data_IF_859842007407
#
_entry.id   IF_859842007407
#
_cell.length_a   1.000
_cell.length_b   1.000
_cell.length_c   1.000
_cell.angle_alpha   90.00
_cell.angle_beta   90.00
_cell.angle_gamma   90.00
#
_symmetry.space_group_name_H-M   'P 1'
#
loop_
_entity.id
_entity.type
_entity.pdbx_description
1 polymer ?
#
# COMPACT_ATOMS: atom_id res chain seq x y z
N UNK A 1 9.61 11.99 -28.02
CA UNK A 1 10.34 11.13 -27.36
C UNK A 1 9.62 9.96 -27.00
N UNK A 2 8.42 9.89 -25.82
CA UNK A 2 7.29 9.15 -25.73
C UNK A 2 6.72 8.14 -26.65
N UNK A 3 6.15 8.33 -27.95
CA UNK A 3 5.58 8.10 -28.81
C UNK A 3 6.53 7.40 -30.24
N UNK A 4 7.87 7.75 -29.63
CA UNK A 4 8.76 6.68 -30.66
C UNK A 4 9.78 5.76 -30.09
N UNK A 5 9.85 5.03 -28.74
CA UNK A 5 10.17 4.43 -28.54
C UNK A 5 9.62 2.96 -28.87
N UNK A 6 11.19 2.17 -29.23
CA UNK A 6 10.25 0.75 -29.98
C UNK A 6 9.51 -0.18 -29.31
N UNK A 7 8.40 -0.36 -29.90
CA UNK A 7 7.47 -0.81 -28.80
C UNK A 7 8.10 -2.89 -28.66
N UNK A 8 9.05 -2.99 -28.96
CA UNK A 8 9.95 -4.34 -28.56
C UNK A 8 10.50 -3.87 -26.94
N UNK A 9 10.76 -2.21 -26.78
CA UNK A 9 11.01 -2.44 -25.22
C UNK A 9 10.01 -2.69 -24.00
N UNK A 10 8.96 -2.11 -24.23
CA UNK A 10 7.64 -3.11 -23.12
C UNK A 10 7.68 -4.04 -23.53
N UNK A 11 7.74 -5.11 -24.33
CA UNK A 11 7.64 -5.98 -24.74
C UNK A 11 8.62 -7.45 -24.15
N UNK A 12 9.97 -6.52 -24.26
CA UNK A 12 11.05 -7.03 -23.34
C UNK A 12 10.97 -7.54 -21.86
N UNK A 13 10.41 -5.68 -21.03
CA UNK A 13 10.51 -5.51 -19.89
C UNK A 13 8.65 -6.35 -19.46
N UNK A 14 7.98 -6.84 -19.75
CA UNK A 14 6.92 -7.29 -19.34
C UNK A 14 7.29 -9.29 -20.08
N UNK A 15 7.84 -9.33 -20.74
CA UNK A 15 8.35 -10.83 -20.60
C UNK A 15 9.25 -11.37 -19.92
N UNK A 16 10.35 -10.65 -19.82
CA UNK A 16 11.95 -11.14 -19.72
C UNK A 16 11.99 -9.75 -18.20
N UNK A 17 11.27 -9.69 -17.32
CA UNK A 17 11.13 -8.25 -16.40
C UNK A 17 12.84 -8.60 -15.78
N UNK A 18 13.11 -9.48 -15.72
CA UNK A 18 14.71 -10.46 -14.46
C UNK A 18 15.80 -9.61 -15.68
N UNK A 19 15.88 -9.50 -16.80
CA UNK A 19 16.78 -8.48 -17.65
C UNK A 19 17.42 -7.38 -17.09
N UNK A 20 16.16 -6.52 -16.50
CA UNK A 20 15.78 -4.92 -15.90
C UNK A 20 15.89 -4.99 -14.70
N UNK A 21 17.02 -4.33 -13.91
CA UNK A 21 16.77 -4.13 -12.31
C UNK A 21 15.44 -2.68 -11.82
N UNK A 22 14.76 -2.93 -11.21
CA UNK A 22 13.67 -2.65 -10.37
C UNK A 22 13.59 -0.68 -10.89
N UNK A 23 14.95 -0.11 -11.00
CA UNK A 23 14.07 1.17 -10.99
C UNK A 23 14.41 1.28 -12.58
N UNK A 24 15.19 0.51 -13.29
CA UNK A 24 15.09 0.66 -14.71
C UNK A 24 13.78 0.64 -15.50
N UNK A 25 13.03 -0.35 -14.54
CA UNK A 25 11.97 -0.88 -14.98
C UNK A 25 10.80 0.47 -14.61
N UNK A 26 10.97 0.11 -13.40
CA UNK A 26 9.95 2.20 -13.02
C UNK A 26 10.30 2.82 -13.89
N UNK A 27 11.49 3.54 -14.49
CA UNK A 27 11.58 4.67 -15.35
C UNK A 27 10.85 3.85 -16.37
N UNK A 28 11.12 3.19 -17.60
CA UNK A 28 10.38 2.49 -18.63
C UNK A 28 9.20 2.69 -18.29
N UNK A 29 8.29 2.62 -17.32
CA UNK A 29 6.98 2.40 -17.11
C UNK A 29 6.56 3.80 -17.45
N UNK A 30 7.19 4.59 -16.15
CA UNK A 30 6.32 6.29 -16.42
C UNK A 30 6.88 6.81 -17.96
N UNK A 31 7.75 5.94 -18.40
CA UNK A 31 8.18 7.09 -19.87
C UNK A 31 7.18 6.55 -21.07
N UNK A 32 7.18 5.14 -21.47
CA UNK A 32 6.18 4.73 -22.24
C UNK A 32 4.55 4.64 -21.92
N UNK A 33 4.37 4.29 -20.45
CA UNK A 33 2.90 4.37 -20.00
C UNK A 33 2.00 5.79 -19.74
N UNK A 34 2.71 6.97 -19.56
CA UNK A 34 2.17 7.86 -19.67
C UNK A 34 2.42 8.92 -20.69
N UNK A 35 2.07 10.32 -20.49
CA UNK A 35 2.23 11.35 -21.61
C UNK A 35 3.81 12.09 -21.66
N UNK A 36 4.68 12.95 -22.56
CA UNK A 36 5.00 13.16 -22.82
C UNK A 36 5.77 14.09 -22.00
N UNK A 37 5.10 14.66 -21.20
CA UNK A 37 5.24 16.35 -20.21
C UNK A 37 5.29 14.95 -19.11
N UNK A 38 5.23 14.08 -18.52
CA UNK A 38 4.86 13.09 -17.47
C UNK A 38 6.51 12.92 -17.42
N UNK A 39 6.72 11.40 -18.27
CA UNK A 39 8.20 11.08 -18.77
C UNK A 39 8.99 12.06 -18.58
N UNK A 40 9.26 13.52 -19.20
CA UNK A 40 10.30 14.28 -19.16
C UNK A 40 10.33 14.57 -17.87
N UNK A 41 9.48 14.90 -17.18
CA UNK A 41 9.16 14.97 -15.51
C UNK A 41 10.00 14.35 -14.95
N UNK A 42 9.77 13.36 -14.89
CA UNK A 42 10.60 11.69 -14.27
C UNK A 42 12.05 11.58 -14.51
N UNK A 43 12.16 12.12 -15.94
CA UNK A 43 13.70 12.19 -16.33
C UNK A 43 14.59 12.94 -16.08
N UNK A 44 14.21 13.99 -15.65
CA UNK A 44 14.86 15.47 -15.35
C UNK A 44 14.83 14.99 -13.68
N UNK A 45 13.73 14.26 -12.82
CA UNK A 45 13.74 14.45 -11.08
C UNK A 45 14.82 13.43 -11.14
N UNK A 46 15.32 12.27 -11.95
CA UNK A 46 16.25 11.15 -11.91
C UNK A 46 17.50 11.69 -12.04
N UNK A 47 17.56 12.58 -12.55
CA UNK A 47 19.02 13.28 -13.36
C UNK A 47 18.81 14.80 -13.25
N UNK A 48 19.26 15.20 -12.32
CA UNK A 48 18.96 16.87 -11.54
C UNK A 48 20.01 17.39 -12.36
N UNK A 49 21.90 16.33 -12.51
CA UNK A 49 22.60 17.15 -13.47
C UNK A 49 22.23 17.68 -14.93
N UNK A 50 21.19 17.16 -15.86
CA UNK A 50 20.20 17.45 -16.53
C UNK A 50 20.17 18.84 -16.41
N UNK A 51 19.69 18.87 -15.13
CA UNK A 51 18.91 20.57 -15.12
C UNK A 51 19.84 21.39 -14.85
N UNK A 52 21.53 21.12 -14.42
CA UNK A 52 22.31 22.13 -14.22
C UNK A 52 23.24 22.61 -15.83
N UNK A 53 23.04 22.27 -16.18
CA UNK A 53 23.51 22.15 -17.79
C UNK A 53 22.80 23.72 -18.78
N UNK A 54 23.74 24.35 -19.17
CA UNK A 54 22.96 25.64 -19.46
C UNK A 54 22.79 25.37 -21.13
N UNK A 55 21.28 25.26 -21.37
CA UNK A 55 20.99 24.88 -22.66
C UNK A 55 19.79 25.61 -23.19
N UNK A 56 20.15 27.02 -24.02
CA UNK A 56 18.84 27.25 -24.45
C UNK A 56 17.74 26.43 -25.03
N UNK A 57 17.73 25.06 -25.42
CA UNK A 57 16.73 24.64 -26.35
C UNK A 57 15.84 23.70 -24.83
N UNK A 58 15.85 24.01 -23.62
CA UNK A 58 15.07 23.15 -22.95
C UNK A 58 13.70 23.14 -23.14
N UNK A 59 13.44 21.70 -23.45
CA UNK A 59 11.85 21.11 -23.21
C UNK A 59 11.82 21.12 -21.78
N UNK A 60 10.74 22.73 -21.29
CA UNK A 60 10.35 21.91 -19.67
C UNK A 60 8.73 21.31 -19.62
N UNK A 61 8.77 20.91 -18.77
CA UNK A 61 7.34 19.61 -18.60
C UNK A 61 6.77 20.70 -18.76
N UNK A 62 5.18 20.43 -19.00
CA UNK A 62 4.47 21.67 -19.09
C UNK A 62 3.01 20.58 -18.46
N UNK A 63 2.99 20.52 -16.91
CA UNK A 63 1.80 19.40 -16.61
C UNK A 63 0.59 20.30 -16.29
N UNK A 64 -0.41 20.41 -17.02
CA UNK A 64 -1.84 21.13 -16.72
C UNK A 64 -2.12 20.74 -15.23
N UNK A 65 -2.50 21.86 -14.33
CA UNK A 65 -3.07 20.92 -12.76
C UNK A 65 -4.58 22.07 -12.68
N UNK A 66 -5.61 20.58 -12.18
CA UNK A 66 -6.68 21.26 -12.01
C UNK A 66 -6.70 21.19 -10.03
N UNK A 67 -7.15 22.78 -9.42
CA UNK A 67 -7.30 22.65 -8.63
C UNK A 67 -8.87 22.62 -7.71
N UNK A 68 -8.54 21.83 -7.10
CA UNK A 68 -10.36 21.39 -6.20
C UNK A 68 -9.76 21.46 -4.49
N UNK A 69 -11.05 22.29 -4.47
CA UNK A 69 -11.48 22.58 -3.02
C UNK A 69 -11.83 21.45 -2.44
N UNK A 70 -11.14 21.05 -1.14
CA UNK A 70 -12.15 19.66 -0.62
C UNK A 70 -12.01 20.03 1.38
N UNK A 71 -13.49 19.75 2.06
CA UNK A 71 -13.25 19.79 3.06
C UNK A 71 -12.78 18.82 3.83
N UNK A 72 -12.31 18.63 5.28
CA UNK A 72 -11.76 17.98 5.59
C UNK A 72 -12.76 16.75 5.75
N UNK A 73 -13.92 17.44 5.75
CA UNK A 73 -15.13 16.58 6.62
C UNK A 73 -15.71 15.40 4.79
N UNK A 74 -16.06 14.22 5.67
CA UNK A 74 -16.45 13.62 4.35
C UNK A 74 -15.36 13.43 3.81
N UNK A 75 -14.26 13.47 3.34
CA UNK A 75 -13.09 13.27 2.73
C UNK A 75 -13.01 11.98 1.42
N UNK A 76 -13.45 11.40 1.92
CA UNK A 76 -13.58 9.88 1.38
C UNK A 76 -14.89 10.27 -0.02
N UNK A 77 -15.95 11.05 0.32
CA UNK A 77 -17.31 11.11 -0.41
C UNK A 77 -16.93 11.95 -1.51
N UNK A 78 -15.87 13.09 -1.05
CA UNK A 78 -15.48 14.08 -2.17
C UNK A 78 -14.72 13.75 -3.30
N UNK A 79 -13.56 12.85 -2.52
CA UNK A 79 -12.57 11.89 -3.41
C UNK A 79 -12.94 11.04 -4.45
N UNK A 80 -14.11 10.29 -4.12
CA UNK A 80 -14.52 9.50 -4.68
C UNK A 80 -15.25 10.46 -6.73
N UNK A 81 -15.91 11.77 -6.08
CA UNK A 81 -16.32 12.44 -7.18
C UNK A 81 -14.76 13.33 -7.92
N UNK A 82 -13.83 13.67 -7.34
CA UNK A 82 -13.14 14.02 -7.51
C UNK A 82 -11.77 13.52 -8.48
N UNK A 83 -12.08 12.09 -8.19
CA UNK A 83 -11.23 10.98 -8.88
C UNK A 83 -11.80 10.40 -9.87
N UNK A 84 -12.91 10.55 -9.93
CA UNK A 84 -14.04 10.63 -10.93
C UNK A 84 -14.02 11.53 -12.21
N UNK A 85 -13.69 12.68 -12.18
CA UNK A 85 -14.20 13.44 -13.31
C UNK A 85 -12.67 13.82 -13.44
N UNK A 86 -11.34 13.29 -12.26
CA UNK A 86 -10.53 13.01 -13.21
C UNK A 86 -9.92 12.04 -13.72
N UNK A 87 -10.29 10.84 -13.58
CA UNK A 87 -10.01 9.64 -14.11
C UNK A 87 -9.34 9.64 -15.96
N UNK A 88 -10.31 10.36 -16.47
CA UNK A 88 -9.84 10.51 -17.64
C UNK A 88 -9.06 11.96 -18.46
N UNK A 89 -8.61 12.73 -17.11
CA UNK A 89 -7.83 13.65 -17.54
C UNK A 89 -6.23 13.19 -16.95
N UNK A 90 -5.63 13.72 -17.96
CA UNK A 90 -4.16 13.69 -17.80
C UNK A 90 -3.72 15.48 -17.00
N UNK A 91 -4.37 15.94 -16.34
CA UNK A 91 -3.90 16.91 -15.28
C UNK A 91 -4.30 16.39 -14.17
N UNK A 92 -2.54 17.08 -13.69
CA UNK A 92 -2.54 16.95 -12.26
C UNK A 92 -3.76 17.39 -10.86
N UNK A 93 -3.62 16.25 -10.33
CA UNK A 93 -4.58 16.80 -8.68
C UNK A 93 -3.88 17.87 -8.04
N UNK A 94 -4.34 19.47 -8.21
CA UNK A 94 -4.09 19.78 -7.19
C UNK A 94 -5.05 20.30 -5.74
N UNK A 95 -4.80 20.28 -4.33
CA UNK A 95 -5.74 20.11 -3.35
C UNK A 95 -5.29 21.48 -2.70
N UNK A 96 -6.87 22.29 -1.99
CA UNK A 96 -6.84 22.94 -1.59
C UNK A 96 -7.85 22.75 -0.25
N UNK A 97 -7.50 22.58 1.09
CA UNK A 97 -8.74 22.38 2.29
C UNK A 97 -9.12 23.93 2.28
N UNK A 98 -10.52 23.62 2.66
CA UNK A 98 -11.58 24.52 2.68
C UNK A 98 -10.90 25.20 4.24
N UNK A 99 -11.38 26.84 3.77
CA UNK A 99 -10.95 27.64 5.12
C UNK A 99 -9.24 27.33 5.74
N UNK A 100 -8.24 26.81 5.11
CA UNK A 100 -6.89 27.01 5.00
C UNK A 100 -6.33 27.71 3.23
N UNK A 101 -5.23 28.11 4.14
CA UNK A 101 -4.56 29.44 2.81
C UNK A 101 -3.52 28.41 2.02
N UNK A 102 -3.05 26.65 2.48
CA UNK A 102 -2.29 25.93 1.85
C UNK A 102 -2.97 25.57 0.95
N UNK A 103 -2.12 25.87 -0.71
CA UNK A 103 -2.40 24.36 -1.49
C UNK A 103 -0.94 24.08 -2.04
N UNK A 104 -1.25 23.46 -3.11
CA UNK A 104 -0.13 22.31 -3.51
C UNK A 104 0.56 20.83 -3.24
N UNK A 105 1.50 20.85 -3.82
CA UNK A 105 1.75 19.39 -3.37
C UNK A 105 1.56 18.85 -1.82
N UNK A 106 2.29 19.46 -0.94
CA UNK A 106 1.81 19.05 0.61
C UNK A 106 0.26 18.67 1.23
N UNK A 107 -0.41 19.65 0.64
CA UNK A 107 -2.15 19.34 1.19
C UNK A 107 -2.26 18.27 -0.16
N UNK A 108 -1.91 18.17 -1.28
CA UNK A 108 -2.44 17.08 -2.56
C UNK A 108 -1.65 15.45 -1.71
N UNK A 109 -0.46 15.51 -0.83
CA UNK A 109 0.02 14.21 -0.73
C UNK A 109 -0.65 13.80 0.62
N UNK A 110 -1.53 14.98 1.30
CA UNK A 110 -2.24 14.48 2.84
C UNK A 110 -3.33 14.12 1.86
N UNK A 111 -4.04 14.73 1.20
CA UNK A 111 -5.38 14.27 0.64
C UNK A 111 -5.20 12.70 0.17
N UNK A 112 -3.88 12.31 -0.47
CA UNK A 112 -3.81 10.91 -1.04
C UNK A 112 -3.61 10.15 0.66
N UNK A 113 -3.01 10.48 1.63
CA UNK A 113 -2.57 9.56 3.01
C UNK A 113 -4.39 9.72 3.80
N UNK A 114 -4.90 10.60 3.86
CA UNK A 114 -6.17 10.74 4.56
C UNK A 114 -7.03 9.59 3.71
N UNK A 115 -7.23 10.16 1.84
CA UNK A 115 -8.22 9.05 1.60
C UNK A 115 -7.61 7.64 2.02
N UNK A 116 -6.31 7.39 1.57
CA UNK A 116 -5.87 6.04 2.29
C UNK A 116 -6.42 5.40 3.45
N UNK A 117 -6.63 6.04 4.34
CA UNK A 117 -6.83 6.09 5.34
C UNK A 117 -8.31 5.52 6.09
N UNK A 118 -9.36 6.27 5.22
CA UNK A 118 -10.56 6.23 5.11
C UNK A 118 -10.96 5.09 4.38
N UNK A 119 -9.93 4.75 3.65
CA UNK A 119 -10.41 3.54 2.92
C UNK A 119 -10.25 2.37 3.35
N UNK A 120 -9.23 2.37 4.83
CA UNK A 120 -9.35 1.19 5.57
C UNK A 120 -10.40 1.45 6.84
N UNK A 121 -11.03 2.56 6.90
CA UNK A 121 -12.46 2.80 8.04
C UNK A 121 -13.44 0.82 8.14
N UNK A 122 -13.78 0.38 9.08
CA UNK A 122 -14.03 -1.21 9.55
C UNK A 122 -15.61 -1.26 9.19
N UNK A 123 -16.64 -0.10 9.03
CA UNK A 123 -17.76 0.16 8.45
C UNK A 123 -18.50 0.51 7.05
N UNK A 124 -17.14 0.28 6.17
CA UNK A 124 -17.05 -0.06 4.70
C UNK A 124 -16.81 -1.18 4.48
N UNK A 125 -16.60 -2.20 5.41
CA UNK A 125 -16.58 -4.06 4.99
C UNK A 125 -15.98 -4.41 3.91
N UNK A 126 -14.93 -3.46 3.29
CA UNK A 126 -14.33 -3.88 2.26
C UNK A 126 -13.44 -5.04 2.41
N UNK A 127 -12.77 -5.02 3.55
CA UNK A 127 -11.41 -6.22 3.78
C UNK A 127 -11.45 -6.90 4.52
N UNK A 128 -11.28 -8.23 4.58
CA UNK A 128 -10.95 -9.24 5.58
C UNK A 128 -10.02 -9.18 6.48
N UNK A 129 -10.47 -8.89 7.59
CA UNK A 129 -10.26 -9.06 8.84
C UNK A 129 -11.17 -8.79 10.34
N UNK A 130 -11.01 -10.14 10.39
CA UNK A 130 -11.91 -11.16 11.26
C UNK A 130 -11.66 -10.32 12.85
N UNK A 131 -9.95 -10.16 12.89
CA UNK A 131 -9.55 -9.99 14.38
C UNK A 131 -10.17 -8.53 14.29
N UNK A 132 -10.14 -7.74 13.58
CA UNK A 132 -10.73 -6.12 13.68
C UNK A 132 -11.71 -5.87 13.89
N UNK A 133 -12.46 -6.93 14.40
CA UNK A 133 -14.04 -6.53 15.47
C UNK A 133 -14.07 -4.98 16.62
N UNK A 134 -14.47 -4.27 16.48
CA UNK A 134 -14.34 -3.12 17.58
C UNK A 134 -13.10 -2.16 17.44
N UNK A 135 -12.36 -2.09 16.26
CA UNK A 135 -11.48 -1.35 15.93
C UNK A 135 -12.30 0.34 14.71
N UNK A 136 -12.23 1.16 14.56
CA UNK A 136 -12.10 1.75 13.66
C UNK A 136 -12.12 2.01 12.21
N UNK A 137 -10.72 1.27 11.98
CA UNK A 137 -9.51 0.78 11.09
C UNK A 137 -9.06 -0.19 10.90
N UNK A 138 -9.66 -0.87 9.47
CA UNK A 138 -8.56 -2.41 9.82
C UNK A 138 -7.77 -2.24 9.45
N UNK A 139 -6.73 -3.21 10.44
CA UNK A 139 -5.34 -3.12 10.48
C UNK A 139 -4.82 -4.53 10.31
N UNK A 140 -4.41 -4.99 9.14
CA UNK A 140 -3.72 -6.71 9.02
C UNK A 140 -2.37 -6.61 8.78
N UNK A 141 -1.76 -7.48 9.27
CA UNK A 141 -0.19 -7.82 9.27
C UNK A 141 0.25 -8.40 7.79
N UNK A 142 -0.76 -8.66 7.10
CA UNK A 142 0.07 -9.43 5.89
C UNK A 142 -0.36 -8.43 4.59
N UNK A 143 -1.37 -7.78 5.05
CA UNK A 143 -1.84 -6.14 4.41
C UNK A 143 -3.39 -7.11 4.05
N UNK A 144 -3.84 -5.81 3.19
CA UNK A 144 -5.30 -5.54 2.86
C UNK A 144 -5.58 -6.42 1.63
N UNK A 145 -6.64 -7.53 2.24
CA UNK A 145 -7.53 -8.44 0.58
C UNK A 145 -8.70 -8.13 1.37
N UNK A 146 -9.35 -8.51 -0.17
CA UNK A 146 -10.84 -7.47 0.00
C UNK A 146 -11.83 -8.88 0.73
N UNK A 147 -12.88 -8.77 1.43
CA UNK A 147 -13.82 -9.32 2.56
C UNK A 147 -14.53 -10.14 1.42
N UNK A 148 -14.50 -11.72 1.23
CA UNK A 148 -15.37 -12.58 0.47
C UNK A 148 -16.89 -11.90 0.31
N UNK A 149 -17.42 -12.04 -0.50
CA UNK A 149 -18.89 -11.58 -0.53
C UNK A 149 -19.49 -13.00 -1.48
N UNK A 150 -20.54 -13.43 -0.41
CA UNK A 150 -21.45 -14.50 -0.66
C UNK A 150 -22.22 -14.21 -1.87
N UNK A 151 -23.03 -15.46 -2.64
CA UNK A 151 -23.64 -15.59 -3.64
C UNK A 151 -25.24 -14.91 -3.28
N UNK A 152 -25.66 -15.09 -2.07
CA UNK A 152 -26.74 -14.46 -1.25
C UNK A 152 -26.53 -13.38 -1.05
N UNK A 153 -25.72 -12.48 -1.12
CA UNK A 153 -25.34 -11.10 -0.63
C UNK A 153 -26.67 -10.31 -1.71
N UNK A 154 -27.10 -9.34 -0.87
CA UNK A 154 -27.76 -8.31 -1.40
C UNK A 154 -27.48 -7.37 -2.35
N UNK A 155 -28.29 -7.76 -3.26
CA UNK A 155 -28.03 -6.51 -4.78
C UNK A 155 -27.58 -5.09 -4.29
N UNK A 156 -28.01 -4.65 -3.06
CA UNK A 156 -27.39 -3.05 -3.33
C UNK A 156 -26.26 -3.12 -2.47
N UNK A 157 -25.75 -4.17 -1.41
CA UNK A 157 -24.70 -4.35 -0.97
C UNK A 157 -23.62 -4.57 -1.53
N UNK A 158 -23.71 -5.49 -3.02
CA UNK A 158 -22.66 -5.82 -3.90
C UNK A 158 -22.52 -4.11 -4.47
N UNK A 159 -23.69 -3.85 -5.14
CA UNK A 159 -23.08 -2.55 -5.45
C UNK A 159 -22.79 -1.35 -4.96
N UNK A 160 -22.82 -1.45 -3.77
CA UNK A 160 -21.74 -0.34 -2.76
C UNK A 160 -20.67 -0.84 -2.66
N UNK A 161 -20.04 -2.36 -2.53
CA UNK A 161 -18.92 -2.76 -2.84
C UNK A 161 -18.04 -2.57 -3.86
N UNK A 162 -18.61 -3.13 -5.09
CA UNK A 162 -18.30 -2.90 -6.39
C UNK A 162 -17.81 -1.33 -6.81
N UNK A 163 -18.95 -1.01 -6.13
CA UNK A 163 -18.45 1.01 -6.67
C UNK A 163 -17.38 1.42 -5.78
N UNK A 164 -17.14 1.12 -4.57
CA UNK A 164 -15.75 1.25 -3.59
C UNK A 164 -14.38 0.78 -4.25
N UNK A 165 -14.34 -0.45 -4.76
CA UNK A 165 -13.52 -1.30 -5.32
C UNK A 165 -12.98 -0.04 -6.56
N UNK A 166 -14.23 0.28 -7.56
CA UNK A 166 -13.98 0.99 -8.84
C UNK A 166 -13.49 2.31 -8.68
N UNK A 167 -13.79 2.86 -7.56
CA UNK A 167 -13.25 3.99 -7.32
C UNK A 167 -11.66 3.92 -6.36
N UNK A 168 -11.47 2.74 -6.01
CA UNK A 168 -10.16 2.13 -5.45
C UNK A 168 -9.07 1.89 -6.83
N UNK A 169 -9.50 1.12 -7.39
CA UNK A 169 -9.16 1.20 -9.22
C UNK A 169 -8.59 2.35 -9.46
N UNK A 170 -9.62 3.38 -9.57
CA UNK A 170 -9.29 4.82 -10.57
C UNK A 170 -8.25 5.63 -9.79
N UNK A 171 -8.34 5.27 -8.44
CA UNK A 171 -7.38 6.34 -7.56
C UNK A 171 -6.04 5.61 -7.14
N UNK A 172 -5.89 4.41 -7.18
CA UNK A 172 -4.81 3.59 -7.53
C UNK A 172 -4.22 4.09 -8.61
N UNK A 173 -4.54 3.98 -9.97
CA UNK A 173 -4.11 4.33 -11.36
C UNK A 173 -3.69 5.56 -11.42
N UNK A 174 -4.76 6.40 -10.57
CA UNK A 174 -4.53 8.08 -10.45
C UNK A 174 -3.16 8.52 -9.72
N UNK A 175 -3.44 8.08 -8.95
CA UNK A 175 -1.82 8.06 -7.30
C UNK A 175 -0.26 7.88 -8.60
N UNK A 176 -0.46 6.30 -9.33
CA UNK A 176 1.05 6.06 -9.83
C UNK A 176 0.95 7.41 -10.96
N UNK A 177 -0.36 7.38 -11.98
CA UNK A 177 0.02 8.62 -12.74
C UNK A 177 0.94 9.94 -12.91
N UNK A 178 0.05 10.23 -11.60
CA UNK A 178 0.57 11.50 -10.87
C UNK A 178 1.73 11.12 -10.02
N UNK A 179 2.34 10.38 -9.85
CA UNK A 179 3.49 10.08 -8.65
C UNK A 179 3.17 10.60 -7.05
N UNK A 180 1.93 10.07 -6.57
CA UNK A 180 1.87 9.69 -5.41
C UNK A 180 1.67 8.66 -5.02
N UNK A 181 1.66 8.59 -3.46
CA UNK A 181 2.37 7.60 -2.74
C UNK A 181 0.88 7.75 -2.08
N UNK A 182 0.79 5.98 -2.03
CA UNK A 182 -0.47 5.57 -1.04
C UNK A 182 -0.36 4.83 -0.43
N UNK A 183 -1.20 5.21 1.18
CA UNK A 183 -0.71 4.26 2.48
C UNK A 183 -1.68 3.06 2.01
N UNK A 184 -2.05 2.83 1.68
CA UNK A 184 -3.00 1.28 1.33
C UNK A 184 -2.04 -0.16 1.26
N UNK A 185 -1.70 -0.42 2.63
CA UNK A 185 -0.95 -1.69 2.35
C UNK A 185 -1.65 -2.98 1.26
N UNK A 186 -1.83 -3.32 0.73
CA UNK A 186 -2.20 -4.52 0.15
C UNK A 186 -1.50 -6.01 0.56
N UNK A 187 -1.66 -6.98 0.45
CA UNK A 187 -1.21 -8.22 0.39
C UNK A 187 -0.49 -8.07 -0.71
N UNK A 188 0.59 -9.59 -0.62
CA UNK A 188 0.69 -10.02 -2.01
C UNK A 188 -0.18 -10.41 -2.83
N UNK A 189 -1.43 -11.17 -2.24
CA UNK A 189 -2.15 -12.21 -3.11
C UNK A 189 -3.15 -10.90 -3.85
N UNK A 190 -3.17 -9.58 -3.37
CA UNK A 190 -4.11 -8.77 -3.85
C UNK A 190 -3.51 -8.30 -5.15
N UNK A 191 -1.87 -7.89 -5.02
CA UNK A 191 -1.32 -7.34 -6.29
C UNK A 191 -0.83 -8.44 -7.24
N UNK A 192 -0.91 -9.94 -6.97
CA UNK A 192 -1.14 -11.25 -7.63
C UNK A 192 -2.35 -11.16 -8.47
N UNK A 193 -3.36 -10.72 -8.03
CA UNK A 193 -5.09 -10.14 -8.65
C UNK A 193 -4.90 -9.38 -9.72
N UNK A 194 -4.74 -8.54 -9.10
CA UNK A 194 -4.31 -7.02 -9.83
C UNK A 194 -3.74 -7.54 -11.18
N UNK A 195 -2.35 -8.35 -11.31
CA UNK A 195 -1.58 -8.63 -12.44
C UNK A 195 -2.40 -9.36 -13.20
N UNK A 196 -3.77 -10.01 -12.85
CA UNK A 196 -4.00 -11.30 -13.73
C UNK A 196 -3.79 -12.53 -13.68
N UNK A 197 -3.03 -12.80 -11.90
CA UNK A 197 -2.60 -14.28 -11.55
C UNK A 197 -3.61 -15.03 -10.78
N UNK A 198 -4.76 -14.71 -10.58
CA UNK A 198 -5.74 -15.29 -9.89
C UNK A 198 -5.87 -16.79 -9.98
N UNK A 199 -5.86 -17.07 -11.12
CA UNK A 199 -5.30 -18.71 -11.82
C UNK A 199 -4.63 -19.35 -11.24
N UNK A 200 -3.61 -18.89 -10.73
CA UNK A 200 -2.35 -19.15 -9.95
C UNK A 200 -2.15 -19.57 -8.83
N UNK A 201 -3.18 -18.84 -8.39
CA UNK A 201 -3.39 -18.80 -6.36
C UNK A 201 -3.74 -20.34 -5.91
N UNK A 202 -3.03 -20.81 -5.03
CA UNK A 202 -3.36 -22.00 -4.20
C UNK A 202 -3.33 -21.64 -2.78
N UNK A 203 -3.42 -23.24 -1.91
CA UNK A 203 -3.60 -23.06 -0.52
C UNK A 203 -2.36 -21.92 -0.20
N UNK A 204 -1.13 -22.22 -0.86
CA UNK A 204 0.20 -21.53 -0.09
C UNK A 204 -0.14 -19.88 -0.36
N UNK A 205 -0.82 -19.49 -1.01
CA UNK A 205 -1.13 -17.82 -1.07
C UNK A 205 -1.94 -17.68 0.18
N UNK A 206 -2.88 -18.15 1.02
CA UNK A 206 -3.23 -18.09 1.88
C UNK A 206 -2.64 -17.46 3.09
N UNK A 207 -1.09 -17.87 2.99
CA UNK A 207 -0.61 -17.12 4.06
C UNK A 207 -0.16 -15.91 4.05
N UNK A 208 0.01 -15.05 2.44
CA UNK A 208 0.02 -13.49 2.77
C UNK A 208 -1.78 -13.23 3.18
N UNK A 209 -2.76 -14.43 3.34
CA UNK A 209 -3.94 -13.40 3.46
C UNK A 209 -3.99 -13.85 5.07
N UNK A 210 -3.99 -15.36 5.21
CA UNK A 210 -4.64 -15.69 6.91
C UNK A 210 -3.63 -17.27 6.84
N UNK A 211 -2.57 -16.61 8.28
CA UNK A 211 -1.03 -18.04 8.05
C UNK A 211 -1.73 -18.88 9.16
N UNK A 212 -3.28 -18.22 10.09
CA UNK A 212 -3.76 -19.39 10.50
C UNK A 212 -4.54 -20.36 10.07
N UNK A 213 -5.42 -20.01 9.03
CA UNK A 213 -5.43 -20.66 7.62
C UNK A 213 -4.92 -21.59 7.13
N UNK A 214 -4.42 -21.06 6.49
CA UNK A 214 -3.19 -21.53 5.98
C UNK A 214 -2.45 -22.83 6.17
N UNK A 215 -2.11 -22.67 7.79
CA UNK A 215 -1.64 -23.96 8.33
C UNK A 215 -2.51 -25.06 8.72
N UNK A 216 -4.12 -24.83 8.95
CA UNK A 216 -4.92 -25.64 9.10
C UNK A 216 -5.05 -26.34 8.12
N UNK A 217 -5.00 -25.73 6.67
CA UNK A 217 -5.64 -26.26 5.37
C UNK A 217 -4.62 -27.09 5.20
N UNK A 218 -3.05 -26.74 5.23
CA UNK A 218 -1.84 -27.52 5.32
C UNK A 218 -1.86 -28.94 5.46
N UNK A 219 -2.75 -28.81 7.29
CA UNK A 219 -2.54 -29.72 7.91
C UNK A 219 -4.07 -31.33 7.22
N UNK A 220 -5.13 -30.64 6.70
CA UNK A 220 -5.81 -31.00 5.99
C UNK A 220 -5.73 -31.75 4.76
N UNK A 221 -4.79 -30.79 4.01
CA UNK A 221 -4.17 -31.59 2.58
C UNK A 221 -3.08 -32.81 3.46
N UNK A 222 -2.37 -32.77 4.19
CA UNK A 222 -1.58 -34.42 5.06
C UNK A 222 -2.39 -35.36 5.16
N UNK A 223 -3.38 -34.81 5.76
CA UNK A 223 -4.51 -36.22 6.00
C UNK A 223 -5.11 -36.31 4.71
N UNK A 224 -5.49 -35.08 3.74
CA UNK A 224 -5.90 -36.14 2.76
C UNK A 224 -4.92 -37.32 1.82
N UNK A 225 -3.73 -36.70 1.89
CA UNK A 225 -2.95 -37.38 1.08
C UNK A 225 -2.32 -38.22 2.42
N UNK A 226 -2.88 -38.81 2.96
CA UNK A 226 -2.50 -39.83 4.15
C UNK A 226 -3.18 -41.30 3.38
N UNK A 227 -4.76 -40.77 3.22
CA UNK A 227 -5.99 -41.11 3.21
C UNK A 227 -5.85 -41.62 1.54
N UNK A 228 -5.45 -40.98 0.95
CA UNK A 228 -5.08 -41.42 -0.26
C UNK A 228 -3.71 -42.05 -0.85
N UNK A 229 -3.10 -42.31 0.00
CA UNK A 229 -2.10 -43.17 0.13
C UNK A 229 -2.75 -44.82 0.68
N UNK A 230 -3.52 -44.75 1.96
CA UNK A 230 -4.16 -45.72 1.90
C UNK A 230 -5.30 -46.24 0.96
N UNK A 231 -5.79 -45.51 0.22
CA UNK A 231 -6.62 -46.01 -0.72
C UNK A 231 -5.85 -46.81 -2.00
N UNK A 232 -4.93 -46.16 -2.21
CA UNK A 232 -3.89 -46.70 -3.30
C UNK A 232 -3.14 -47.48 -2.84
N UNK A 233 -2.86 -48.54 -1.98
CA UNK A 233 -2.30 -49.15 -1.16
C UNK A 233 -2.62 -50.41 -1.87
N UNK A 234 -1.75 -51.43 -2.89
CA UNK A 234 -1.90 -52.64 -3.33
C UNK A 234 -2.16 -53.52 -2.15
N UNK A 235 -1.43 -53.85 -0.69
CA UNK A 235 -0.91 -54.70 -0.16
C UNK A 235 -2.34 -54.88 1.19
N UNK A 236 -3.04 -53.65 0.70
CA UNK A 236 -4.44 -53.27 2.06
C UNK A 236 -5.68 -54.27 1.21
N UNK A 237 -6.39 -54.64 2.21
CA UNK A 237 -8.16 -55.39 1.15
C UNK A 237 -8.77 -54.11 1.62
N UNK A 238 -10.08 -54.34 1.39
CA UNK A 238 -10.83 -52.84 1.08
C UNK A 238 -11.16 -52.47 2.54
N UNK A 239 -11.63 -53.68 3.45
CA UNK A 239 -11.95 -53.85 4.72
C UNK A 239 -10.99 -52.91 5.16
N UNK A 240 -9.91 -53.02 5.45
CA UNK A 240 -8.64 -52.53 6.11
C UNK A 240 -8.40 -50.90 5.87
N UNK A 241 -8.56 -50.75 4.77
CA UNK A 241 -8.39 -49.32 3.94
C UNK A 241 -9.63 -48.57 4.56
N UNK A 242 -10.72 -48.77 5.17
CA UNK A 242 -11.73 -48.39 5.37
C UNK A 242 -11.49 -48.15 6.29
N UNK A 243 -11.39 -49.09 7.48
CA UNK A 243 -10.53 -48.79 9.39
C UNK A 243 -9.62 -47.60 9.05
N UNK A 244 -8.23 -48.15 8.47
CA UNK A 244 -7.38 -47.19 8.38
C UNK A 244 -7.84 -45.84 8.25
N UNK A 245 -8.46 -45.51 7.35
CA UNK A 245 -9.03 -44.33 6.97
C UNK A 245 -9.89 -43.78 8.12
N UNK A 246 -10.75 -44.69 8.54
CA UNK A 246 -11.31 -43.68 9.95
C UNK A 246 -11.01 -43.33 10.89
N UNK A 247 -9.69 -44.29 10.89
CA UNK A 247 -8.47 -43.89 12.35
C UNK A 247 -7.85 -42.85 12.08
N UNK A 248 -7.73 -41.66 10.90
CA UNK A 248 -6.80 -40.80 10.58
C UNK A 248 -7.72 -39.63 11.47
N UNK A 249 -6.56 -38.79 11.97
CA UNK A 249 -7.36 -37.60 13.14
C UNK A 249 -6.65 -36.53 12.54
N UNK A 250 -7.53 -35.37 13.22
CA UNK A 250 -6.73 -34.04 13.09
C UNK A 250 -6.13 -33.10 14.40
N UNK A 251 -5.09 -33.49 14.35
CA UNK A 251 -4.67 -32.85 16.19
C UNK A 251 -4.66 -33.69 17.33
N UNK A 252 -5.14 -34.82 16.64
CA UNK A 252 -5.31 -35.95 17.73
C UNK A 252 -7.13 -36.01 17.97
N UNK A 253 -7.80 -35.36 17.53
CA UNK A 253 -9.15 -35.55 17.44
C UNK A 253 -10.27 -35.85 15.95
N UNK A 254 -10.85 -36.86 16.36
CA UNK A 254 -11.20 -37.78 15.80
C UNK A 254 -11.98 -36.24 14.16
N UNK A 255 -12.23 -36.78 13.04
CA UNK A 255 -12.49 -35.57 12.20
C UNK A 255 -14.23 -35.14 12.30
N UNK A 256 -14.90 -35.76 12.56
CA UNK A 256 -16.42 -35.86 12.51
C UNK A 256 -16.40 -34.83 13.93
N UNK A 257 -15.56 -34.93 15.01
CA UNK A 257 -15.89 -34.40 16.21
C UNK A 257 -15.68 -32.81 15.96
N UNK A 258 -14.59 -32.80 14.85
CA UNK A 258 -14.41 -31.42 14.67
C UNK A 258 -15.67 -30.48 14.21
N UNK A 259 -17.12 -31.01 13.79
CA UNK A 259 -18.14 -30.58 13.59
C UNK A 259 -18.50 -29.07 12.38
N UNK A 260 -17.34 -29.53 11.58
CA UNK A 260 -17.07 -28.20 10.51
C UNK A 260 -18.02 -28.81 9.83
N UNK A 261 -18.90 -27.43 8.88
CA UNK A 261 -19.92 -27.83 7.64
C UNK A 261 -19.26 -27.03 7.03
N UNK A 262 -20.07 -26.90 5.60
CA UNK A 262 -19.50 -26.33 3.92
C UNK A 262 -19.30 -24.95 4.57
N UNK A 263 -19.18 -24.20 5.51
CA UNK A 263 -19.29 -22.52 5.73
C UNK A 263 -18.30 -22.11 5.46
N UNK A 264 -17.78 -20.83 4.65
CA UNK A 264 -16.35 -20.68 4.77
C UNK A 264 -16.13 -20.12 6.36
N UNK A 265 -14.93 -20.43 6.95
CA UNK A 265 -14.73 -19.48 8.21
C UNK A 265 -14.63 -17.98 8.41
N UNK A 266 -15.13 -17.91 9.95
CA UNK A 266 -15.57 -16.48 9.82
C UNK A 266 -16.36 -15.85 9.08
N UNK A 267 -17.12 -16.39 8.35
CA UNK A 267 -18.33 -15.85 7.68
C UNK A 267 -19.44 -16.73 7.24
N UNK A 268 -20.31 -16.08 7.25
CA UNK A 268 -22.10 -17.25 6.71
C UNK A 268 -22.13 -17.25 5.34
N UNK A 269 -21.26 -17.90 4.90
CA UNK A 269 -20.98 -17.92 3.36
C UNK A 269 -21.23 -19.85 2.92
N UNK A 270 -21.73 -19.92 2.53
CA UNK A 270 -22.55 -21.85 2.07
C UNK A 270 -21.17 -22.05 1.03
N UNK A 271 -19.87 -22.68 1.40
CA UNK A 271 -19.16 -23.13 0.36
C UNK A 271 -19.59 -23.59 -0.81
N UNK A 272 -20.66 -24.29 -1.00
CA UNK A 272 -21.61 -25.37 -1.74
C UNK A 272 -23.10 -25.44 -1.61
N UNK A 273 -23.97 -25.84 -2.31
CA UNK A 273 -25.47 -25.90 -2.14
C UNK A 273 -25.53 -26.48 -0.92
N UNK A 274 -26.21 -26.22 0.01
CA UNK A 274 -26.59 -27.01 1.43
C UNK A 274 -25.30 -26.80 1.84
N UNK A 275 -24.47 -25.78 2.34
CA UNK A 275 -23.04 -26.18 2.79
C UNK A 275 -23.24 -26.14 4.72
N UNK A 276 -24.30 -25.73 5.08
CA UNK A 276 -24.27 -25.53 6.25
C UNK A 276 -24.81 -26.81 6.76
N UNK A 277 -25.51 -27.57 5.93
CA UNK A 277 -26.29 -28.71 5.84
C UNK A 277 -25.46 -29.82 5.82
N UNK A 278 -23.85 -29.64 5.33
CA UNK A 278 -22.71 -30.51 4.96
C UNK A 278 -21.96 -30.98 6.06
N UNK A 279 -22.30 -32.01 6.64
CA UNK A 279 -20.73 -31.81 7.41
C UNK A 279 -19.67 -32.34 6.92
N UNK A 280 -18.58 -32.17 7.51
CA UNK A 280 -17.15 -32.19 7.09
C UNK A 280 -16.32 -33.91 7.75
N UNK A 281 -16.34 -34.48 6.67
CA UNK A 281 -15.44 -35.72 7.35
C UNK A 281 -14.15 -36.36 6.43
N UNK A 282 -13.53 -37.27 6.68
CA UNK A 282 -12.78 -37.79 6.04
C UNK A 282 -12.53 -37.88 4.09
N UNK A 283 -13.57 -38.09 4.02
CA UNK A 283 -14.35 -38.80 2.36
C UNK A 283 -14.49 -37.40 2.01
N UNK A 284 -14.78 -36.26 2.83
CA UNK A 284 -15.01 -35.18 1.55
C UNK A 284 -13.94 -33.92 1.96
N UNK A 285 -13.01 -34.32 3.28
CA UNK A 285 -12.62 -32.89 3.75
C UNK A 285 -11.28 -32.36 2.59
N UNK A 286 -10.97 -33.15 1.30
CA UNK A 286 -9.99 -32.63 0.60
C UNK A 286 -11.40 -31.59 -0.58
N UNK A 287 -12.48 -31.77 -0.01
CA UNK A 287 -13.75 -30.56 -1.01
C UNK A 287 -13.73 -29.63 -0.33
N UNK A 288 -14.21 -29.31 1.16
CA UNK A 288 -13.60 -28.30 1.76
C UNK A 288 -12.64 -27.86 1.90
N UNK A 289 -11.52 -28.21 1.63
CA UNK A 289 -9.94 -27.49 1.82
C UNK A 289 -9.82 -26.71 0.29
N UNK A 290 -10.62 -27.56 -0.55
CA UNK A 290 -10.34 -26.38 -2.09
C UNK A 290 -11.42 -25.50 -2.00
N UNK A 291 -12.67 -25.61 -1.28
CA UNK A 291 -13.74 -25.07 -1.57
C UNK A 291 -12.79 -23.56 -0.48
N UNK A 292 -12.38 -24.10 0.97
CA UNK A 292 -12.54 -23.10 1.31
C UNK A 292 -11.18 -21.72 0.65
N UNK A 293 -10.35 -22.34 0.11
CA UNK A 293 -9.35 -21.95 -0.72
C UNK A 293 -9.95 -21.02 -2.09
N UNK A 294 -10.25 -21.75 -2.58
CA UNK A 294 -10.87 -21.38 -4.00
C UNK A 294 -12.32 -19.54 -3.63
N UNK A 295 -13.15 -20.31 -2.45
CA UNK A 295 -13.79 -18.88 -1.76
C UNK A 295 -12.97 -17.86 -1.32
N UNK A 296 -11.50 -17.70 -0.40
CA UNK A 296 -11.30 -16.65 -0.13
C UNK A 296 -9.80 -15.79 -1.31
N UNK A 297 -9.63 -16.98 -2.24
CA UNK A 297 -8.78 -16.52 -3.32
C UNK A 297 -9.20 -15.92 -4.50
N UNK A 298 -10.51 -16.69 -4.90
CA UNK A 298 -11.44 -16.27 -6.19
C UNK A 298 -12.35 -16.03 -6.33
N UNK A 299 -13.82 -16.96 -5.83
CA UNK A 299 -14.59 -16.86 -6.12
C UNK A 299 -15.79 -15.32 -4.61
N UNK A 300 -15.16 -15.43 -3.78
CA UNK A 300 -15.76 -14.37 -3.01
C UNK A 300 -15.54 -13.07 -3.08
N UNK A 301 -13.93 -13.11 -3.92
CA UNK A 301 -13.49 -11.75 -4.54
C UNK A 301 -13.38 -11.13 -5.62
N UNK A 302 -13.91 -11.97 -6.26
CA UNK A 302 -13.85 -11.68 -8.00
C UNK A 302 -15.06 -10.41 -8.13
N UNK A 303 -15.56 -10.36 -7.92
CA UNK A 303 -16.81 -9.37 -8.09
C UNK A 303 -16.20 -8.05 -7.62
N UNK A 304 -15.05 -7.28 -6.83
CA UNK A 304 -14.84 -6.55 -6.74
C UNK A 304 -13.62 -6.19 -6.67
N UNK A 305 -12.71 -7.49 -6.98
CA UNK A 305 -11.71 -7.46 -7.96
C UNK A 305 -11.51 -6.99 -9.20
N UNK A 306 -12.76 -7.55 -10.23
CA UNK A 306 -12.89 -7.18 -11.25
C UNK A 306 -13.42 -5.49 -11.47
N UNK A 307 -14.11 -5.19 -10.62
CA UNK A 307 -15.09 -3.93 -10.26
C UNK A 307 -13.49 -2.86 -10.31
N UNK A 308 -13.00 -3.65 -9.66
CA UNK A 308 -10.98 -2.66 -9.26
C UNK A 308 -10.64 -2.75 -10.36
N UNK A 309 -10.17 -3.50 -11.22
CA UNK A 309 -9.50 -3.82 -12.85
C UNK A 309 -10.40 -2.42 -13.59
N UNK A 310 -11.35 -2.64 -14.04
CA UNK A 310 -12.16 -1.59 -14.26
C UNK A 310 -12.14 -0.41 -13.98
N UNK A 311 -11.98 0.22 -13.06
CA UNK A 311 -11.43 1.17 -12.10
C UNK A 311 -9.97 1.48 -12.85
N UNK A 312 -9.62 0.89 -12.42
CA UNK A 312 -7.62 0.97 -13.24
C UNK A 312 -7.96 1.47 -14.69
N UNK A 313 -8.29 0.38 -15.36
CA UNK A 313 -8.00 0.57 -16.88
C UNK A 313 -8.92 1.39 -17.30
N UNK A 314 -9.64 2.21 -16.26
CA UNK A 314 -10.46 3.76 -17.35
C UNK A 314 -9.78 4.61 -16.82
N UNK A 315 -8.53 4.63 -16.35
CA UNK A 315 -7.05 5.62 -16.19
C UNK A 315 -6.16 5.56 -17.23
N UNK A 316 -5.32 4.28 -17.18
CA UNK A 316 -4.29 3.86 -18.13
C UNK A 316 -4.63 2.16 -18.23
N UNK A 317 -3.73 1.62 -19.48
CA UNK A 317 -4.31 0.52 -19.25
C UNK A 317 -3.38 -0.51 -18.53
N UNK A 318 -3.81 -1.29 -17.80
CA UNK A 318 -3.14 -2.29 -16.54
C UNK A 318 -2.03 -2.94 -16.92
N UNK A 319 -1.98 -3.58 -18.33
CA UNK A 319 -0.93 -4.21 -18.13
C UNK A 319 0.09 -3.36 -18.26
N UNK A 320 0.19 -2.42 -18.72
CA UNK A 320 1.53 -1.52 -18.26
C UNK A 320 2.38 -1.97 -17.07
N UNK A 321 1.79 -2.35 -16.29
CA UNK A 321 1.94 -2.77 -14.71
C UNK A 321 3.03 -4.59 -14.58
N UNK A 322 2.40 -5.01 -15.88
CA UNK A 322 2.64 -6.32 -16.27
C UNK A 322 4.71 -6.46 -16.05
N UNK A 323 5.33 -5.86 -16.97
CA UNK A 323 6.87 -5.30 -16.18
C UNK A 323 7.17 -5.43 -14.81
N UNK A 324 6.30 -5.19 -13.93
CA UNK A 324 6.54 -5.61 -12.43
C UNK A 324 6.50 -6.97 -12.01
N UNK A 325 7.06 -7.33 -10.84
CA UNK A 325 6.92 -8.13 -10.08
C UNK A 325 5.93 -8.51 -8.70
N UNK A 326 4.90 -9.08 -8.42
CA UNK A 326 4.23 -8.96 -7.43
C UNK A 326 4.51 -8.01 -6.21
N UNK A 327 5.60 -8.64 -5.56
CA UNK A 327 6.30 -7.94 -4.76
C UNK A 327 6.45 -6.75 -4.94
N UNK A 328 6.66 -6.10 -6.00
CA UNK A 328 7.33 -4.76 -6.32
C UNK A 328 5.99 -3.53 -6.41
N UNK A 329 5.16 -4.13 -6.52
CA UNK A 329 3.86 -3.24 -6.42
C UNK A 329 3.85 -2.59 -5.41
N UNK A 330 3.70 -3.27 -4.02
CA UNK A 330 4.03 -2.21 -2.92
C UNK A 330 5.04 -0.99 -3.05
N UNK A 331 5.97 -1.33 -3.52
CA UNK A 331 7.09 -0.37 -3.91
C UNK A 331 6.52 0.90 -5.32
N UNK A 332 5.82 0.14 -6.14
CA UNK A 332 5.20 1.14 -7.10
C UNK A 332 4.31 1.85 -6.50
N UNK A 333 2.81 1.58 -5.72
CA UNK A 333 2.03 2.16 -5.05
C UNK A 333 1.83 2.46 -3.60
N UNK A 334 3.26 2.36 -2.87
CA UNK A 334 2.87 3.19 -1.36
C UNK A 334 4.57 3.68 -1.15
N UNK A 335 5.80 3.47 -2.63
CA UNK A 335 6.66 3.79 -1.92
C UNK A 335 7.58 2.87 -1.44
N UNK A 336 8.67 3.42 -0.30
CA UNK A 336 9.96 2.68 0.12
C UNK A 336 8.63 0.98 0.86
N UNK A 337 9.09 0.07 0.55
CA UNK A 337 8.37 -1.29 1.41
C UNK A 337 8.32 -0.77 3.01
N UNK A 338 7.37 -1.82 3.20
CA UNK A 338 7.57 -2.16 4.92
C UNK A 338 8.67 -2.27 5.56
N UNK A 339 9.18 -3.34 5.03
CA UNK A 339 10.65 -4.42 5.57
C UNK A 339 11.93 -3.96 5.12
N UNK A 340 11.59 -2.58 4.40
CA UNK A 340 12.95 -2.04 4.50
C UNK A 340 13.21 -0.49 5.04
N UNK A 341 12.23 -0.69 6.44
CA UNK A 341 12.33 0.85 6.86
C UNK A 341 13.32 0.05 7.95
N UNK A 342 13.99 -0.78 7.99
CA UNK A 342 15.51 -1.13 8.88
C UNK A 342 16.82 0.11 8.52
N UNK A 343 17.08 0.71 9.34
CA UNK A 343 18.14 1.68 9.47
C UNK A 343 18.26 2.70 8.56
N UNK A 344 17.10 4.03 9.62
CA UNK A 344 17.84 5.13 9.40
C UNK A 344 18.77 5.26 10.55
N UNK A 345 20.12 4.73 10.03
CA UNK A 345 21.61 5.25 10.81
C UNK A 345 21.99 6.68 10.17
N UNK A 346 22.52 7.29 11.41
CA UNK A 346 22.85 8.90 11.59
C UNK A 346 23.34 9.19 9.93
N UNK A 347 24.39 8.10 9.85
CA UNK A 347 25.51 8.00 8.85
C UNK A 347 24.79 8.56 7.43
N UNK A 348 23.47 7.89 7.11
CA UNK A 348 22.82 7.55 5.66
C UNK A 348 21.81 8.98 5.95
N UNK A 349 21.44 9.37 7.23
CA UNK A 349 20.63 10.47 7.39
C UNK A 349 21.33 11.93 6.97
N UNK A 350 22.77 12.16 7.42
CA UNK A 350 23.42 13.13 7.43
C UNK A 350 23.46 13.14 5.87
N UNK A 351 24.33 12.39 5.15
CA UNK A 351 24.49 11.92 3.49
C UNK A 351 23.31 12.29 2.79
N UNK A 352 21.90 11.84 3.37
CA UNK A 352 20.61 12.58 2.60
C UNK A 352 19.88 14.05 3.16
N UNK A 353 20.60 14.49 3.98
CA UNK A 353 20.16 16.01 4.17
C UNK A 353 21.14 16.86 3.83
N UNK A 354 20.66 18.03 3.65
CA UNK A 354 21.56 19.14 3.69
C UNK A 354 21.12 20.42 4.97
N UNK A 355 21.87 20.53 5.60
CA UNK A 355 21.89 21.50 6.71
C UNK A 355 22.12 22.94 6.10
N UNK A 356 21.39 23.97 6.44
CA UNK A 356 21.67 25.13 5.76
C UNK A 356 21.09 26.17 6.95
N UNK A 357 21.68 27.89 6.48
CA UNK A 357 21.01 28.76 7.07
C UNK A 357 21.43 28.67 8.82
N UNK A 358 22.15 28.54 9.15
CA UNK A 358 22.70 28.80 10.63
C UNK A 358 23.00 27.35 11.03
N UNK A 359 22.95 26.12 10.32
CA UNK A 359 23.28 24.73 10.58
C UNK A 359 24.36 24.27 9.31
N UNK A 360 25.22 23.41 9.74
CA UNK A 360 26.76 22.67 9.42
C UNK A 360 26.06 21.42 9.78
N UNK A 361 26.38 20.09 9.01
CA UNK A 361 26.82 18.53 9.67
C UNK A 361 27.35 18.66 10.82
N UNK A 362 27.96 19.65 11.55
CA UNK A 362 28.79 19.70 12.36
C UNK A 362 27.90 20.11 13.96
N UNK A 363 26.61 20.63 13.43
CA UNK A 363 25.83 21.47 14.39
C UNK A 363 25.44 20.20 15.20
N UNK A 364 25.67 21.02 16.64
CA UNK A 364 24.43 19.85 17.98
C UNK A 364 23.67 19.81 17.95
N UNK A 365 22.66 19.91 16.74
CA UNK A 365 21.26 20.16 16.57
C UNK A 365 20.63 19.20 15.74
N UNK A 366 22.06 19.27 14.76
CA UNK A 366 21.90 18.14 13.55
C UNK A 366 21.82 16.97 13.84
N UNK A 367 23.65 16.30 14.81
CA UNK A 367 23.50 15.49 15.48
C UNK A 367 22.50 15.00 16.73
N UNK A 368 22.13 16.05 17.12
CA UNK A 368 20.88 15.78 17.85
C UNK A 368 19.59 15.07 17.31
N UNK A 369 19.38 16.05 16.21
CA UNK A 369 18.11 15.41 15.54
C UNK A 369 18.33 13.60 14.82
N UNK A 370 19.37 13.79 14.31
CA UNK A 370 19.77 12.33 13.43
C UNK A 370 19.79 11.59 14.66
N UNK A 371 20.29 11.25 15.66
CA UNK A 371 20.64 10.46 16.98
C UNK A 371 19.28 10.16 17.16
N UNK A 372 18.19 11.19 17.70
CA UNK A 372 16.89 11.02 17.97
C UNK A 372 16.17 10.49 16.70
N UNK A 373 16.06 10.75 15.31
CA UNK A 373 15.56 9.76 14.04
C UNK A 373 16.18 8.35 14.13
N UNK A 374 17.39 8.18 14.56
CA UNK A 374 18.10 6.82 14.54
C UNK A 374 17.26 5.92 15.19
N UNK A 375 16.46 6.45 16.90
CA UNK A 375 16.51 5.87 17.66
C UNK A 375 14.77 5.32 17.41
N UNK A 376 14.07 6.16 16.58
CA UNK A 376 12.67 6.11 16.23
C UNK A 376 12.25 4.85 15.92
N UNK A 377 11.03 4.27 16.42
CA UNK A 377 9.80 2.80 16.10
C UNK A 377 9.55 3.61 14.86
N UNK A 378 8.57 2.32 14.07
CA UNK A 378 7.99 2.26 12.98
C UNK A 378 6.90 3.27 12.88
N UNK A 379 5.87 3.39 14.31
CA UNK A 379 5.37 4.44 14.42
C UNK A 379 5.52 6.16 14.47
N UNK A 380 6.80 6.31 14.76
CA UNK A 380 7.86 7.49 15.56
C UNK A 380 7.88 7.84 14.08
N UNK A 381 8.62 6.94 13.37
CA UNK A 381 9.07 6.65 11.99
C UNK A 381 8.37 7.70 11.09
N UNK A 382 7.27 6.55 11.00
CA UNK A 382 5.94 7.23 10.56
C UNK A 382 5.17 8.79 10.52
N UNK A 383 4.77 8.96 11.48
CA UNK A 383 4.52 10.69 11.75
C UNK A 383 5.27 11.30 11.57
N UNK A 384 6.72 11.19 11.93
CA UNK A 384 7.72 12.41 11.34
C UNK A 384 7.86 12.20 9.77
N UNK A 385 7.78 11.21 8.96
CA UNK A 385 7.68 10.80 7.57
C UNK A 385 6.33 12.25 7.39
N UNK A 386 5.12 11.83 7.61
CA UNK A 386 3.97 12.61 7.62
C UNK A 386 4.04 13.86 8.47
N UNK A 387 4.78 14.32 8.99
CA UNK A 387 4.64 15.78 9.30
C UNK A 387 5.62 16.86 8.37
N UNK A 388 6.90 16.00 8.16
CA UNK A 388 7.63 16.14 7.17
C UNK A 388 7.46 16.44 5.42
N UNK A 389 6.48 15.43 5.28
CA UNK A 389 6.13 15.44 3.63
C UNK A 389 4.98 15.68 3.14
N UNK A 390 4.01 15.12 4.19
CA UNK A 390 2.36 15.45 4.36
C UNK A 390 2.04 14.06 3.73
N UNK A 391 2.97 12.83 3.43
CA UNK A 391 2.58 11.56 3.47
C UNK A 391 3.51 10.45 4.75
N UNK A 392 2.56 9.64 4.99
CA UNK A 392 2.69 8.38 5.97
C UNK A 392 4.60 7.62 5.32
N UNK A 393 4.80 7.51 4.46
CA UNK A 393 5.57 6.76 3.34
C UNK A 393 6.66 8.22 2.15
N UNK A 394 7.95 7.47 2.64
CA UNK A 394 8.87 7.81 1.44
C UNK A 394 8.67 7.31 0.03
N UNK A 395 9.07 7.54 -0.75
CA UNK A 395 9.64 6.97 -1.84
C UNK A 395 10.57 6.15 -1.76
N UNK A 396 10.48 5.24 -3.27
CA UNK A 396 11.76 4.30 -3.02
C UNK A 396 13.25 5.02 -3.47
N UNK A 397 13.70 4.64 -2.80
CA UNK A 397 15.23 5.26 -2.30
C UNK A 397 15.50 5.69 -1.42
N UNK A 398 13.96 6.14 -0.09
CA UNK A 398 14.08 6.75 0.55
C UNK A 398 14.73 8.23 0.89
N UNK A 399 15.21 8.83 1.91
CA UNK A 399 15.42 10.12 2.19
C UNK A 399 16.22 10.56 1.04
N UNK A 400 17.18 9.97 -0.03
CA UNK A 400 18.11 10.02 -1.02
C UNK A 400 17.13 10.89 -2.06
N UNK A 401 15.92 10.11 -2.21
CA UNK A 401 14.71 9.85 -3.32
C UNK A 401 14.14 11.37 -3.06
N UNK A 402 13.84 12.12 -2.22
CA UNK A 402 13.20 13.25 -2.07
C UNK A 402 13.65 14.35 -2.75
N UNK A 403 12.44 14.83 -3.57
CA UNK A 403 12.96 15.67 -4.93
C UNK A 403 11.75 17.24 -4.64
N UNK A 404 12.30 18.52 -3.45
CA UNK A 404 13.31 18.18 -3.62
C UNK A 404 14.06 17.81 -1.69
N UNK A 405 15.54 17.13 -1.77
CA UNK A 405 16.09 16.91 -0.47
C UNK A 405 16.24 17.67 0.61
N UNK A 406 15.59 16.84 1.35
CA UNK A 406 15.23 17.15 3.25
C UNK A 406 16.18 18.31 3.27
N UNK A 407 15.95 19.59 3.64
CA UNK A 407 16.82 20.78 3.87
C UNK A 407 16.35 21.04 5.36
N UNK A 408 17.42 21.13 6.17
CA UNK A 408 17.31 21.40 7.64
C UNK A 408 17.95 22.68 8.11
N UNK A 409 17.27 23.81 8.80
CA UNK A 409 17.60 25.24 8.72
C UNK A 409 17.56 25.43 10.12
N UNK A 410 18.59 26.35 10.96
CA UNK A 410 18.00 27.26 12.08
C UNK A 410 16.81 27.87 12.50
N UNK A 411 15.85 28.11 12.96
CA UNK A 411 14.67 28.62 13.22
C UNK A 411 15.75 29.94 13.86
N UNK A 412 15.12 30.64 13.46
CA UNK A 412 15.74 32.21 13.90
C UNK A 412 14.45 33.15 14.94
N UNK A 413 15.15 32.93 15.93
CA UNK A 413 14.52 33.83 17.22
C UNK A 413 15.11 34.81 17.80
N UNK A 414 14.02 35.42 18.66
CA UNK A 414 15.06 36.96 19.23
C UNK A 414 15.74 36.63 20.00
N UNK A 415 16.40 37.67 20.36
CA UNK A 415 17.72 37.23 21.78
C UNK A 415 17.31 36.76 23.23
N UNK A 416 15.83 37.15 23.34
CA UNK A 416 15.01 37.44 24.35
C UNK A 416 14.25 35.76 24.73
N UNK A 417 14.19 35.72 23.74
CA UNK A 417 13.60 33.97 23.46
C UNK A 417 14.24 32.76 23.79
N UNK A 418 13.91 31.81 24.64
CA UNK A 418 14.43 30.36 24.69
C UNK A 418 13.88 29.79 23.61
N UNK A 419 14.90 28.67 22.64
CA UNK A 419 14.62 28.22 21.71
C UNK A 419 13.68 26.33 21.96
N UNK A 420 13.83 26.31 23.51
CA UNK A 420 13.42 24.66 24.21
C UNK A 420 11.48 25.61 24.19
N UNK A 421 11.05 26.81 24.12
CA UNK A 421 9.86 26.89 24.14
C UNK A 421 8.88 26.97 22.62
N UNK A 422 9.74 27.05 21.58
CA UNK A 422 9.52 26.56 20.56
C UNK A 422 9.10 25.12 19.83
N UNK A 423 8.36 25.50 19.00
CA UNK A 423 8.00 23.69 18.14
C UNK A 423 8.92 23.94 16.78
N UNK A 424 9.45 23.29 16.69
CA UNK A 424 9.58 22.89 14.73
C UNK A 424 8.66 22.75 13.77
N UNK A 425 9.14 24.09 12.78
CA UNK A 425 8.02 23.97 11.68
C UNK A 425 8.35 23.11 10.30
N UNK A 426 7.43 23.07 10.15
CA UNK A 426 7.63 22.52 8.07
C UNK A 426 7.26 23.26 6.90
N UNK A 427 7.95 23.62 6.45
CA UNK A 427 7.35 23.30 4.86
C UNK A 427 7.16 22.52 4.02
N UNK A 428 6.14 21.91 3.82
CA UNK A 428 6.40 20.62 3.65
C UNK A 428 6.45 20.21 1.89
N UNK A 429 5.87 21.03 1.16
CA UNK A 429 5.94 21.27 -0.39
C UNK A 429 7.65 21.85 -0.72
N UNK A 430 8.41 21.94 0.37
CA UNK A 430 9.39 21.42 -0.38
C UNK A 430 10.75 21.09 0.63
N UNK A 431 10.08 20.18 1.19
CA UNK A 431 10.79 19.15 2.54
C UNK A 431 12.14 19.94 3.49
N UNK A 432 11.61 21.19 4.00
CA UNK A 432 12.26 22.26 4.75
C UNK A 432 11.75 22.12 6.04
N UNK A 433 12.86 21.85 6.93
CA UNK A 433 12.57 21.61 8.14
C UNK A 433 13.65 22.74 8.97
N UNK A 434 12.60 23.83 10.08
CA UNK A 434 12.84 24.86 10.83
C UNK A 434 13.05 24.58 12.32
N UNK A 435 13.98 24.25 12.64
CA UNK A 435 14.40 23.75 13.86
C UNK A 435 15.37 24.34 14.77
N UNK A 436 14.48 24.87 15.86
CA UNK A 436 15.21 25.67 17.17
C UNK A 436 16.54 24.84 17.47
N UNK A 437 17.02 25.69 18.17
CA UNK A 437 18.42 25.13 18.32
C UNK A 437 18.17 24.84 20.08
N UNK A 438 18.10 23.62 20.09
CA UNK A 438 17.07 22.59 21.42
C UNK A 438 18.55 22.98 22.48
N UNK A 439 18.22 22.95 23.67
CA UNK A 439 19.07 23.10 25.01
C UNK A 439 19.68 21.28 24.97
N UNK A 440 18.84 20.43 24.90
CA UNK A 440 19.45 18.81 25.17
C UNK A 440 18.02 18.26 23.59
N UNK A 441 18.96 16.75 24.10
CA UNK A 441 18.39 15.60 22.94
C UNK A 441 16.94 15.48 23.36
N UNK A 442 16.76 15.14 24.46
CA UNK A 442 15.35 15.03 25.56
C UNK A 442 14.48 16.09 24.98
N UNK A 443 14.26 17.12 24.87
CA UNK A 443 13.59 18.40 24.36
C UNK A 443 13.13 18.05 23.24
N UNK A 444 14.51 17.84 22.55
CA UNK A 444 14.67 18.18 20.48
C UNK A 444 13.50 16.70 20.31
N UNK A 445 13.56 15.91 21.00
CA UNK A 445 12.68 14.38 20.52
C UNK A 445 11.26 14.68 21.01
N UNK A 446 10.80 15.51 22.59
CA UNK A 446 9.76 15.50 22.75
C UNK A 446 8.99 16.55 21.68
N UNK A 447 9.73 17.67 21.57
CA UNK A 447 9.45 18.54 20.45
C UNK A 447 9.03 18.59 19.21
N UNK A 448 9.41 17.56 18.61
CA UNK A 448 9.44 16.53 17.54
C UNK A 448 8.28 15.65 17.81
N UNK A 449 7.92 14.95 18.86
CA UNK A 449 6.36 14.38 19.17
C UNK A 449 5.80 15.00 19.15
N UNK A 450 5.34 16.31 19.75
CA UNK A 450 4.60 17.05 19.86
C UNK A 450 4.21 17.80 18.43
N UNK A 451 4.82 18.27 17.75
CA UNK A 451 4.72 18.83 16.33
C UNK A 451 4.32 17.66 15.41
N UNK A 452 4.51 16.07 15.42
CA UNK A 452 4.54 15.35 14.58
C UNK A 452 2.82 15.16 15.11
N UNK A 453 2.47 14.83 16.12
CA UNK A 453 1.17 14.69 16.78
C UNK A 453 0.10 15.53 16.51
N UNK A 454 0.52 16.87 16.87
CA UNK A 454 -0.28 18.19 16.74
C UNK A 454 -0.40 18.68 15.33
N UNK A 455 0.58 18.83 14.95
CA UNK A 455 0.54 19.52 13.38
C UNK A 455 0.01 18.63 12.32
N UNK A 456 -0.23 17.65 12.46
CA UNK A 456 -1.22 16.96 11.30
C UNK A 456 -2.80 17.14 10.94
N UNK A 457 -3.15 18.48 11.45
CA UNK A 457 -4.46 18.80 11.15
C UNK A 457 -4.38 20.57 11.55
N UNK A 458 -2.90 21.11 11.14
CA UNK A 458 -3.04 22.76 11.63
C UNK A 458 -1.90 22.74 10.31
N UNK A 459 -2.37 23.11 9.10
CA UNK A 459 -1.02 23.86 8.74
C UNK A 459 -1.47 25.53 8.40
N UNK A 460 -1.55 25.42 9.76
CA UNK A 460 -1.98 27.25 10.17
C UNK A 460 -0.90 28.04 10.20
N UNK A 461 0.40 27.07 10.47
CA UNK A 461 1.87 27.57 11.23
C UNK A 461 2.74 28.12 10.41
N UNK A 462 2.33 28.32 9.06
CA UNK A 462 3.37 28.92 7.60
C UNK A 462 3.67 30.44 7.58
#
# INVERSE_FOLDING_TARGET
>A
MTGNLPSWLQQIASVCPFLFPFETRQLLFYVTSFDRDRALQRLLDMSPELTSADSQERVTPRLDRRKRTISRDDILKQAEQVIQDLASSKALLEVQYEDEVGTGLGPTLEFYALVSKELQRADLELWHAPDSAGNDFVHQAMGLFPAPIGRGAKVGQISKTKTKFRFLGKFMAKAVMDSRMLDLPFSLTFYRWLLGQEHCLTTADLVHLSPTMHKTLRKMQHIVRRRDAILNDPDLSTVDKTEEIEKLEFDGCPIEDLNLDFVLPGYNIDLMKNGKSTQMSIHNMHLYSNLVTHWFLFEGVSRQMEALREGFESVFPLQSLKMFHPEELEAVFCGNPRDTLSGWDVKTLMDCCKPDHGYTADSKAIKFLFEVLSSYNRDEQRLFIQFLTGTPRLPVGGFKALSPPLTVVRRTLEPNQNADDFLPSVMTCVNYLKLPDYSSKEVLREKLRIAASEGQHSFHLS
#
